data_IF_061512563043
#
_entry.id   IF_061512563043
#
_cell.length_a   1.000
_cell.length_b   1.000
_cell.length_c   1.000
_cell.angle_alpha   90.00
_cell.angle_beta   90.00
_cell.angle_gamma   90.00
#
_symmetry.space_group_name_H-M   'P 1'
#
loop_
_entity.id
_entity.type
_entity.pdbx_description
1 polymer ?
#
# COMPACT_ATOMS: atom_id res chain seq x y z
N UNK A 1 -10.68 -5.37 10.67
CA UNK A 1 -10.53 -4.61 9.51
C UNK A 1 -11.77 -3.15 9.47
N UNK A 2 -10.98 -1.92 9.12
CA UNK A 2 -11.47 -1.09 9.05
C UNK A 2 -12.95 -0.68 7.78
N UNK A 3 -14.07 -0.09 8.46
CA UNK A 3 -14.56 0.08 6.81
C UNK A 3 -14.42 0.68 5.57
N UNK A 4 -13.09 1.67 5.71
CA UNK A 4 -12.06 1.77 4.43
C UNK A 4 -10.90 0.96 4.61
N UNK A 5 -10.56 0.12 4.80
CA UNK A 5 -9.63 -1.00 4.67
C UNK A 5 -10.41 -2.39 3.77
N UNK A 6 -11.82 -2.55 4.34
CA UNK A 6 -12.59 -3.38 3.48
C UNK A 6 -13.00 -2.54 2.19
N UNK A 7 -13.33 -1.64 2.33
CA UNK A 7 -14.15 -0.87 0.90
C UNK A 7 -12.21 -0.80 -0.01
N UNK A 8 -11.02 -0.98 0.60
CA UNK A 8 -10.04 -0.56 -0.51
C UNK A 8 -9.22 -2.33 -0.93
N UNK A 9 -10.17 -3.02 0.26
CA UNK A 9 -9.60 -4.13 -0.32
C UNK A 9 -10.64 -5.06 -1.37
N UNK A 10 -12.27 -4.52 -1.07
CA UNK A 10 -12.47 -4.99 -2.41
C UNK A 10 -12.31 -4.71 -3.90
N UNK A 11 -11.56 -3.38 -4.23
CA UNK A 11 -11.34 -2.89 -5.02
C UNK A 11 -9.87 -3.19 -5.65
N UNK A 12 -9.03 -3.83 -4.79
CA UNK A 12 -7.61 -3.98 -5.31
C UNK A 12 -7.39 -5.54 -4.94
N UNK A 13 -8.34 -6.13 -4.41
CA UNK A 13 -8.42 -8.15 -4.46
C UNK A 13 -7.84 -8.37 -5.65
N UNK A 14 -7.24 -9.37 -5.80
CA UNK A 14 -7.22 -10.19 -7.13
C UNK A 14 -5.67 -9.38 -7.63
N UNK A 15 -5.93 -9.92 -8.90
CA UNK A 15 -5.62 -8.62 -9.50
C UNK A 15 -5.87 -7.36 -10.01
N UNK A 16 -6.76 -6.83 -9.64
CA UNK A 16 -7.55 -5.73 -10.12
C UNK A 16 -6.40 -4.31 -10.59
N UNK A 17 -5.25 -4.21 -9.80
CA UNK A 17 -4.78 -3.34 -9.88
C UNK A 17 -2.88 -3.54 -10.94
N UNK A 18 -3.71 -4.84 -11.30
CA UNK A 18 -1.90 -5.18 -11.86
C UNK A 18 -1.13 -5.97 -10.99
N UNK A 19 -1.14 -6.00 -9.56
CA UNK A 19 -0.22 -6.66 -9.02
C UNK A 19 -1.16 -7.52 -7.99
N UNK A 20 -0.89 -8.66 -6.89
CA UNK A 20 -1.71 -9.39 -6.27
C UNK A 20 -1.48 -9.30 -4.59
N UNK A 21 -2.43 -8.29 -4.14
CA UNK A 21 -2.30 -7.87 -2.55
C UNK A 21 -2.81 -8.62 -1.18
N UNK A 22 -2.09 -8.47 -0.56
CA UNK A 22 -2.63 -9.39 0.29
C UNK A 22 -2.84 -8.65 1.98
N UNK A 23 -4.21 -9.20 2.98
CA UNK A 23 -4.54 -8.22 4.08
C UNK A 23 -3.19 -8.57 4.88
N UNK A 24 -3.13 -7.88 5.98
CA UNK A 24 -2.24 -7.90 7.49
C UNK A 24 -0.89 -8.76 6.71
N UNK A 25 -0.23 -8.40 6.38
CA UNK A 25 0.55 -8.65 5.96
C UNK A 25 2.13 -8.38 6.85
N UNK A 26 2.68 -9.13 7.61
CA UNK A 26 3.79 -9.55 8.78
C UNK A 26 5.38 -9.08 8.21
N UNK A 27 5.64 -8.12 7.99
CA UNK A 27 7.05 -7.99 7.07
C UNK A 27 7.91 -7.50 8.61
N UNK A 28 9.03 -8.28 9.18
CA UNK A 28 9.52 -8.29 10.51
C UNK A 28 8.54 -8.09 11.66
N UNK A 29 9.05 -7.27 12.38
CA UNK A 29 7.71 -6.81 13.01
C UNK A 29 6.76 -6.26 13.13
N UNK A 30 6.22 -5.39 11.76
CA UNK A 30 5.25 -4.66 11.68
C UNK A 30 4.63 -5.73 11.08
N UNK A 31 3.26 -4.80 10.80
CA UNK A 31 1.60 -5.83 10.00
C UNK A 31 1.68 -4.57 9.12
N UNK A 32 1.67 -4.84 8.22
CA UNK A 32 1.13 -3.78 6.75
C UNK A 32 -0.01 -3.89 6.08
N UNK A 33 -1.25 -3.21 6.26
CA UNK A 33 -2.23 -3.35 6.17
C UNK A 33 -2.42 -3.98 4.62
N UNK A 34 -1.89 -3.62 3.68
CA UNK A 34 -1.95 -4.43 2.77
C UNK A 34 -0.66 -4.71 1.67
N UNK A 35 0.11 -5.52 1.04
CA UNK A 35 1.13 -5.67 0.38
C UNK A 35 1.11 -6.87 -0.65
N UNK A 36 2.09 -6.12 -1.92
CA UNK A 36 2.44 -6.87 -2.86
C UNK A 36 3.62 -7.02 -2.56
N UNK A 37 4.17 -8.00 -3.17
CA UNK A 37 5.51 -8.61 -2.91
C UNK A 37 6.15 -8.63 -4.35
N UNK A 38 5.67 -8.59 -5.81
CA UNK A 38 5.62 -8.51 -6.98
C UNK A 38 4.60 -7.66 -7.50
N UNK A 39 4.88 -6.38 -7.67
CA UNK A 39 6.39 -5.23 -7.30
C UNK A 39 5.92 -5.00 -5.64
N UNK A 40 7.17 -5.06 -5.10
CA UNK A 40 7.26 -4.78 -3.18
C UNK A 40 6.56 -3.26 -3.43
N UNK A 41 5.22 -3.41 -2.89
CA UNK A 41 4.57 -2.17 -2.60
C UNK A 41 3.77 -2.71 -0.67
N UNK A 42 3.42 -1.81 -0.39
CA UNK A 42 3.08 -1.58 1.04
C UNK A 42 1.77 -0.38 0.66
N UNK A 43 1.13 -0.74 1.38
CA UNK A 43 -0.17 0.51 1.39
C UNK A 43 -1.23 0.51 2.68
N UNK A 44 -1.30 1.54 3.10
CA UNK A 44 -1.22 2.19 4.36
C UNK A 44 -2.47 2.72 5.00
N UNK A 45 -3.53 2.19 5.42
CA UNK A 45 -5.14 3.18 5.60
C UNK A 45 -4.73 3.91 6.87
N UNK A 46 -4.75 5.18 7.11
CA UNK A 46 -4.73 6.09 7.74
C UNK A 46 -5.81 7.05 8.75
N UNK A 47 -5.80 6.69 9.47
CA UNK A 47 -6.74 7.45 10.09
C UNK A 47 -6.14 8.57 11.23
N UNK A 48 -6.99 9.81 11.83
CA UNK A 48 -6.46 10.87 12.47
C UNK A 48 -5.88 10.40 13.75
N UNK A 49 -5.29 9.04 14.39
CA UNK A 49 -4.96 8.61 15.71
C UNK A 49 -3.74 8.52 15.50
N UNK A 50 -3.28 8.00 14.67
CA UNK A 50 -1.53 7.60 14.33
C UNK A 50 0.07 8.63 14.71
N UNK A 51 0.39 7.92 15.42
CA UNK A 51 1.02 8.77 16.19
C UNK A 51 2.59 9.28 15.12
N UNK A 52 2.99 10.38 14.61
CA UNK A 52 3.84 10.52 13.84
C UNK A 52 4.86 9.99 13.59
N UNK A 53 5.82 9.43 14.88
CA UNK A 53 6.89 8.97 15.02
C UNK A 53 6.91 7.61 14.88
N UNK A 54 5.79 6.72 15.47
CA UNK A 54 5.21 5.26 14.67
C UNK A 54 5.20 5.31 13.20
N UNK A 55 5.08 5.90 12.41
CA UNK A 55 4.77 6.27 11.16
C UNK A 55 6.05 6.26 10.27
N UNK A 56 6.87 7.24 10.60
CA UNK A 56 8.15 7.29 10.00
C UNK A 56 8.91 6.22 10.58
N UNK A 57 8.83 5.69 11.99
CA UNK A 57 9.57 4.19 12.23
C UNK A 57 9.03 3.11 11.11
N UNK A 58 7.97 2.94 10.74
CA UNK A 58 7.84 1.63 9.69
C UNK A 58 7.93 2.13 8.40
N UNK A 59 7.64 2.99 8.27
CA UNK A 59 7.98 3.28 6.89
C UNK A 59 9.52 3.38 5.93
N UNK A 60 10.03 4.02 7.27
CA UNK A 60 11.64 3.73 7.36
C UNK A 60 12.02 2.08 7.09
N UNK A 61 11.45 0.92 7.83
CA UNK A 61 11.60 0.02 7.67
C UNK A 61 11.39 -0.82 6.84
N UNK A 62 10.09 -0.46 6.24
CA UNK A 62 9.52 -1.53 4.87
C UNK A 62 10.36 -0.86 3.71
N UNK A 63 10.53 0.64 3.58
CA UNK A 63 11.71 1.38 2.81
C UNK A 63 12.96 0.28 2.88
N UNK A 64 13.62 -0.43 4.03
CA UNK A 64 14.66 -0.90 4.20
C UNK A 64 14.73 -1.92 3.58
N UNK A 65 13.21 -2.56 3.72
CA UNK A 65 13.07 -4.09 3.20
C UNK A 65 12.66 -4.04 1.62
N UNK A 66 12.60 -2.72 0.80
CA UNK A 66 12.68 -2.64 -0.47
C UNK A 66 11.31 -2.88 -1.26
N UNK A 67 10.28 -2.33 0.29
CA UNK A 67 9.44 -1.71 -0.09
C UNK A 67 8.81 -0.15 -0.56
N UNK A 68 8.29 -0.28 -1.71
CA UNK A 68 7.45 1.62 -1.95
C UNK A 68 6.45 1.42 -1.13
N UNK A 69 6.07 2.75 -0.25
CA UNK A 69 5.23 2.70 0.26
C UNK A 69 3.69 4.00 -0.05
N UNK A 70 2.97 3.44 -0.10
CA UNK A 70 1.79 4.95 -0.38
C UNK A 70 1.13 4.63 0.94
N UNK A 71 0.21 5.83 1.39
CA UNK A 71 -0.61 5.94 2.40
C UNK A 71 -1.91 6.74 2.05
N UNK A 72 -2.92 6.29 2.27
CA UNK A 72 -4.19 6.52 2.27
C UNK A 72 -4.94 7.31 3.06
N UNK A 73 -5.53 8.24 3.29
CA UNK A 73 -6.56 8.55 4.54
C UNK A 73 -7.73 7.85 4.43
N UNK A 74 -8.77 7.79 6.22
CA UNK A 74 -9.87 6.99 5.64
C UNK A 74 -10.79 7.86 4.56
N UNK A 75 -10.56 9.60 4.96
CA UNK A 75 -11.35 9.83 4.02
C UNK A 75 -11.19 10.14 2.29
N UNK A 76 -9.63 9.78 2.08
CA UNK A 76 -9.79 9.77 0.51
C UNK A 76 -10.46 8.66 0.33
N UNK A 77 -10.47 7.43 0.95
CA UNK A 77 -10.68 6.11 0.30
C UNK A 77 -12.32 6.07 0.49
N UNK A 78 -12.76 6.89 1.23
CA UNK A 78 -14.11 7.08 1.53
C UNK A 78 -14.66 8.07 0.07
N UNK A 79 -14.19 9.07 -0.10
CA UNK A 79 -14.61 10.17 -1.01
C UNK A 79 -13.59 9.96 -2.28
N UNK A 80 -12.71 9.13 -2.21
CA UNK A 80 -12.02 9.53 -4.07
C UNK A 80 -11.34 7.88 -4.04
N UNK A 81 -12.32 6.76 -3.58
CA UNK A 81 -11.86 5.66 -4.16
C UNK A 81 -11.76 5.16 -5.60
N UNK A 82 -12.27 5.72 -6.52
CA UNK A 82 -11.58 5.47 -8.17
C UNK A 82 -9.94 6.30 -8.19
N UNK A 83 -10.10 7.45 -7.94
CA UNK A 83 -8.49 8.17 -7.86
C UNK A 83 -7.41 7.38 -6.67
N UNK A 84 -7.60 6.52 -5.82
CA UNK A 84 -6.72 5.58 -4.86
C UNK A 84 -6.57 4.68 -5.59
N UNK A 85 -7.92 4.17 -6.15
CA UNK A 85 -7.20 2.56 -7.12
C UNK A 85 -6.40 2.73 -8.24
N UNK A 86 -6.56 4.13 -8.97
CA UNK A 86 -5.62 4.57 -10.07
C UNK A 86 -4.20 5.17 -9.34
N UNK A 87 -4.00 5.44 -8.22
CA UNK A 87 -3.02 5.60 -7.56
C UNK A 87 -2.22 4.47 -7.20
N UNK A 88 -2.76 3.56 -6.68
CA UNK A 88 -1.92 2.39 -7.17
C UNK A 88 -2.04 1.55 -8.08
N UNK A 89 -2.18 1.74 -9.06
CA UNK A 89 -2.66 1.24 -10.54
C UNK A 89 -1.24 1.65 -10.97
N UNK A 90 -0.93 2.82 -10.78
CA UNK A 90 0.11 4.13 -11.34
C UNK A 90 1.72 3.62 -11.02
N UNK A 91 1.48 3.36 -9.89
CA UNK A 91 2.50 2.99 -8.87
C UNK A 91 3.08 1.62 -9.15
N UNK A 92 2.06 0.41 -9.38
CA UNK A 92 2.50 -0.94 -9.78
C UNK A 92 3.03 -0.95 -11.38
N UNK A 93 2.60 -0.20 -11.68
CA UNK A 93 3.33 0.24 -13.40
C UNK A 93 4.89 1.05 -13.00
N UNK A 94 4.87 2.21 -12.01
CA UNK A 94 5.95 2.44 -12.15
C UNK A 94 6.96 1.89 -11.64
N UNK A 95 6.67 1.15 -10.74
CA UNK A 95 7.83 0.05 -10.07
C UNK A 95 8.41 -0.95 -10.94
N UNK A 96 7.25 -1.72 -11.60
CA UNK A 96 8.09 -2.56 -12.52
C UNK A 96 8.69 -2.20 -13.32
N UNK A 97 8.37 -0.98 -14.30
CA UNK A 97 8.73 -0.15 -15.75
C UNK A 97 10.57 -0.03 -14.49
N UNK A 98 10.94 0.23 -13.96
CA UNK A 98 11.95 1.37 -13.30
C UNK A 98 12.65 -0.23 -12.03
N UNK A 99 12.25 -0.68 -11.73
CA UNK A 99 13.21 -2.09 -11.81
C UNK A 99 13.82 -3.04 -12.56
N UNK A 100 13.07 -2.81 -13.83
CA UNK A 100 13.53 -3.87 -14.49
C UNK A 100 14.32 -2.94 -15.73
N UNK A 101 14.81 -1.88 -15.33
CA UNK A 101 15.93 -1.19 -16.60
C UNK A 101 17.50 -1.64 -16.54
N UNK A 102 17.43 -1.57 -17.41
CA UNK A 102 18.72 -2.29 -17.81
C UNK A 102 20.05 -1.56 -17.37
N UNK A 103 20.73 -2.87 -17.16
CA UNK A 103 22.04 -1.73 -16.71
C UNK A 103 22.76 -1.11 -16.91
#
# INVERSE_FOLDING_TARGET
MTISEARLWRAIQGRAVGARFRRQVPIGHWIADFASFDPRLVIEVDDTSHEFRDESMRTEYFESQGFSMLRFSNMRIAMELPEVVGTIEAWVEYIRLHREAPE
#
